data_IF_165515059650
#
_entry.id   IF_165515059650
#
_cell.length_a   1.000
_cell.length_b   1.000
_cell.length_c   1.000
_cell.angle_alpha   90.00
_cell.angle_beta   90.00
_cell.angle_gamma   90.00
#
_symmetry.space_group_name_H-M   'P 1'
#
loop_
_entity.id
_entity.type
_entity.pdbx_description
1 polymer ?
#
# COMPACT_ATOMS: atom_id res chain seq x y z
N UNK A 1 -15.96 -20.01 -0.62
CA UNK A 1 -15.03 -19.81 -0.69
C UNK A 1 -14.87 -18.60 -1.16
N UNK A 2 -13.94 -17.49 -0.87
CA UNK A 2 -14.23 -16.44 -1.22
C UNK A 2 -12.41 -15.70 -1.42
N UNK A 3 -12.68 -15.15 -2.88
CA UNK A 3 -11.66 -14.21 -3.03
C UNK A 3 -11.45 -12.56 -2.88
N UNK A 4 -10.78 -12.38 -1.50
CA UNK A 4 -10.73 -11.23 -1.47
C UNK A 4 -9.72 -9.75 -1.74
N UNK A 5 -9.99 -8.95 -2.19
CA UNK A 5 -8.73 -7.65 -2.54
C UNK A 5 -8.88 -6.59 -1.19
N UNK A 6 -8.24 -6.53 -0.39
CA UNK A 6 -7.73 -5.62 0.53
C UNK A 6 -6.85 -4.52 0.00
N UNK A 7 -7.53 -3.28 0.07
CA UNK A 7 -7.06 -1.84 -0.17
C UNK A 7 -7.08 -1.27 0.50
N UNK A 8 -5.97 -0.10 0.25
CA UNK A 8 -6.13 1.29 1.38
C UNK A 8 -7.24 2.62 0.73
N UNK A 9 -8.07 3.56 1.25
CA UNK A 9 -8.98 4.22 0.29
C UNK A 9 -8.58 5.63 0.45
N UNK A 10 -6.96 6.13 1.55
CA UNK A 10 -7.01 7.18 1.16
C UNK A 10 -5.28 7.42 0.66
N UNK A 11 -4.92 8.01 1.18
CA UNK A 11 -3.39 8.61 1.23
C UNK A 11 -2.53 7.48 1.43
N UNK A 12 -2.77 6.31 1.60
CA UNK A 12 -1.63 4.95 2.43
C UNK A 12 -1.87 5.33 3.73
N UNK A 13 -0.82 4.83 4.50
CA UNK A 13 -0.98 4.52 6.12
C UNK A 13 -2.13 4.34 6.77
N UNK A 14 -3.23 3.50 6.31
CA UNK A 14 -4.43 3.42 7.00
C UNK A 14 -4.36 2.38 7.90
N UNK A 15 -3.23 2.14 8.44
CA UNK A 15 -3.31 0.77 9.13
C UNK A 15 -3.27 -0.52 8.65
N UNK A 16 -3.43 -0.75 7.62
CA UNK A 16 -3.96 -2.27 6.55
C UNK A 16 -3.23 -3.50 7.22
N UNK A 17 -1.62 -3.07 7.57
CA UNK A 17 -0.36 -4.40 8.14
C UNK A 17 -1.64 -5.51 9.14
N UNK A 18 -2.50 -4.66 10.35
CA UNK A 18 -2.84 -5.02 11.31
C UNK A 18 -4.15 -5.78 10.72
N UNK A 19 -5.13 -5.04 9.51
CA UNK A 19 -6.19 -5.88 9.25
C UNK A 19 -6.19 -7.16 8.40
N UNK A 20 -5.11 -7.02 7.47
CA UNK A 20 -4.41 -8.32 6.13
C UNK A 20 -3.93 -9.20 7.51
N UNK A 21 -3.23 -8.51 8.76
CA UNK A 21 -2.41 -9.99 9.36
C UNK A 21 -3.73 -10.79 10.05
N UNK A 22 -4.72 -9.94 10.59
CA UNK A 22 -6.18 -10.52 10.98
C UNK A 22 -6.87 -11.75 9.95
N UNK A 23 -7.00 -10.97 8.67
CA UNK A 23 -7.18 -11.57 8.07
C UNK A 23 -7.08 -13.20 7.14
N UNK A 24 -5.67 -12.74 6.96
CA UNK A 24 -4.81 -14.01 6.55
C UNK A 24 -4.83 -15.05 7.49
N UNK A 25 -5.14 -15.49 8.92
CA UNK A 25 -5.37 -16.77 9.69
C UNK A 25 -6.73 -17.36 8.92
N UNK A 26 -7.69 -16.56 7.60
CA UNK A 26 -8.72 -17.22 6.87
C UNK A 26 -8.05 -17.56 6.13
N UNK A 27 -7.48 -16.77 4.95
CA UNK A 27 -7.00 -17.07 3.70
C UNK A 27 -6.07 -18.18 3.61
N UNK A 28 -5.86 -18.94 2.69
CA UNK A 28 -4.67 -19.92 2.60
C UNK A 28 -3.71 -19.50 1.27
N UNK A 29 -3.91 -18.70 0.80
CA UNK A 29 -3.25 -17.58 -0.21
C UNK A 29 -3.13 -16.35 -0.18
N UNK A 30 -2.15 -16.00 0.24
CA UNK A 30 -1.90 -13.98 -0.01
C UNK A 30 -0.89 -14.00 -1.41
N UNK A 31 -1.55 -12.91 -1.41
CA UNK A 31 -0.77 -12.43 -3.03
C UNK A 31 -0.83 -10.68 -3.28
N UNK A 32 0.57 -10.44 -2.95
CA UNK A 32 0.85 -8.93 -3.34
C UNK A 32 0.90 -8.82 -4.98
N UNK A 33 0.46 -7.74 -5.05
CA UNK A 33 -0.01 -7.52 -6.91
C UNK A 33 0.60 -6.30 -7.36
N UNK A 34 0.86 -5.08 -6.54
CA UNK A 34 1.59 -4.59 -6.87
C UNK A 34 2.62 -3.63 -6.02
N UNK A 35 3.36 -2.41 -6.47
CA UNK A 35 3.82 -1.77 -5.58
C UNK A 35 5.72 -2.41 -5.46
N UNK A 36 6.11 -2.09 -4.79
CA UNK A 36 7.77 -2.38 -4.48
C UNK A 36 8.02 -2.27 -2.87
N UNK A 37 9.25 -2.45 -2.88
CA UNK A 37 9.32 -1.98 -1.40
C UNK A 37 9.60 -0.56 -1.07
N UNK A 38 8.41 0.40 -1.44
CA UNK A 38 8.47 1.53 -0.75
C UNK A 38 6.92 1.46 -0.05
N UNK A 39 6.63 -0.20 0.07
CA UNK A 39 5.70 -0.02 0.90
C UNK A 39 6.41 -0.59 2.92
N UNK A 40 5.36 -0.42 3.33
CA UNK A 40 5.88 -1.16 4.85
C UNK A 40 5.25 -1.75 5.94
N UNK A 41 4.89 -3.08 6.11
CA UNK A 41 3.72 -3.09 6.78
C UNK A 41 4.74 -3.67 8.14
N UNK A 42 4.57 -3.42 9.15
CA UNK A 42 4.85 -3.73 10.38
C UNK A 42 4.42 -4.87 11.00
N UNK A 43 5.21 -6.14 10.94
CA UNK A 43 4.49 -7.24 11.52
C UNK A 43 5.12 -7.23 13.23
N UNK A 44 4.61 -8.48 13.92
CA UNK A 44 4.93 -8.88 14.86
C UNK A 44 5.80 -10.37 15.04
N UNK A 45 7.30 -10.55 14.79
CA UNK A 45 7.63 -11.96 15.41
C UNK A 45 8.22 -12.01 16.64
N UNK A 46 7.87 -12.84 17.52
CA UNK A 46 8.20 -13.62 19.01
C UNK A 46 8.42 -12.01 20.13
N UNK A 47 7.58 -11.30 19.97
CA UNK A 47 7.28 -10.01 20.57
C UNK A 47 8.04 -8.73 19.67
N UNK A 48 8.96 -8.85 18.59
CA UNK A 48 10.32 -8.28 18.01
C UNK A 48 9.15 -7.61 16.70
N UNK A 49 9.37 -6.47 16.64
CA UNK A 49 9.05 -5.87 15.44
C UNK A 49 9.52 -5.93 14.20
N UNK A 50 9.16 -6.13 12.95
CA UNK A 50 9.72 -6.42 11.39
C UNK A 50 8.97 -5.31 10.64
N UNK A 51 9.74 -4.86 9.82
CA UNK A 51 9.04 -4.32 9.02
C UNK A 51 9.28 -4.86 7.44
N UNK A 52 8.28 -5.85 6.79
CA UNK A 52 8.84 -6.33 5.30
C UNK A 52 7.69 -5.39 4.28
N UNK A 53 8.87 -5.04 3.23
CA UNK A 53 8.55 -4.11 1.90
C UNK A 53 7.85 -4.98 1.09
N UNK A 54 8.56 -6.25 0.73
CA UNK A 54 7.86 -7.40 -0.62
C UNK A 54 7.62 -8.29 -0.01
N UNK A 55 7.34 -9.32 1.01
CA UNK A 55 6.74 -10.32 1.25
C UNK A 55 5.57 -10.17 1.97
N UNK A 56 4.42 -11.04 1.44
CA UNK A 56 3.19 -10.41 1.81
C UNK A 56 2.88 -11.22 3.47
N UNK A 57 1.93 -10.22 4.35
CA UNK A 57 1.68 -10.33 5.45
C UNK A 57 1.72 -12.21 5.96
N UNK A 58 0.71 -12.89 5.34
CA UNK A 58 0.44 -14.09 5.24
C UNK A 58 1.44 -15.05 5.40
N UNK A 59 2.93 -14.40 5.44
CA UNK A 59 3.84 -15.60 5.90
C UNK A 59 3.81 -15.93 7.54
N UNK A 60 3.93 -14.93 8.41
CA UNK A 60 3.52 -15.33 9.66
C UNK A 60 2.62 -15.96 10.39
N UNK A 61 1.45 -16.33 9.59
CA UNK A 61 0.25 -17.28 9.53
C UNK A 61 0.60 -18.68 8.86
N UNK A 62 2.03 -18.82 8.10
CA UNK A 62 2.32 -19.89 7.31
C UNK A 62 1.33 -20.21 6.47
N UNK A 63 1.06 -19.04 5.47
CA UNK A 63 0.16 -19.34 4.55
C UNK A 63 1.09 -19.17 3.00
N UNK A 64 0.80 -19.74 1.98
CA UNK A 64 1.48 -19.58 1.06
C UNK A 64 1.47 -18.10 0.52
N UNK A 65 2.49 -17.27 0.35
CA UNK A 65 2.55 -16.17 -0.18
C UNK A 65 3.37 -15.92 -1.66
N UNK A 66 2.63 -15.10 -2.61
CA UNK A 66 2.75 -15.12 -3.98
C UNK A 66 3.46 -13.46 -4.04
N UNK A 67 4.06 -13.16 -4.55
CA UNK A 67 4.82 -12.30 -5.54
C UNK A 67 4.30 -11.78 -7.01
N UNK A 68 3.19 -11.07 -7.12
CA UNK A 68 2.94 -10.76 -8.58
C UNK A 68 3.64 -10.19 -9.89
N UNK A 69 2.97 -9.97 -10.71
CA UNK A 69 4.01 -9.84 -11.84
C UNK A 69 3.49 -8.49 -12.17
N UNK A 70 2.52 -7.60 -10.98
CA UNK A 70 2.18 -6.25 -11.48
C UNK A 70 3.52 -5.51 -9.59
N UNK A 71 4.37 -6.15 -9.39
CA UNK A 71 4.98 -6.30 -8.24
C UNK A 71 6.79 -5.60 -8.94
N UNK A 72 7.15 -4.71 -8.82
CA UNK A 72 8.56 -4.18 -9.07
C UNK A 72 9.60 -4.74 -7.59
N UNK A 73 10.32 -5.59 -7.70
CA UNK A 73 11.03 -6.14 -6.85
C UNK A 73 12.64 -6.11 -6.61
N UNK A 74 13.11 -5.70 -5.62
CA UNK A 74 14.56 -5.13 -5.71
C UNK A 74 15.06 -6.41 -5.11
N UNK A 75 15.62 -7.45 -5.27
CA UNK A 75 16.46 -8.70 -5.40
C UNK A 75 17.06 -8.79 -3.76
N UNK A 76 18.00 -7.53 -3.76
CA UNK A 76 19.13 -7.91 -2.59
C UNK A 76 17.57 -7.16 -0.91
N UNK A 77 16.54 -5.99 -1.28
CA UNK A 77 15.88 -6.11 -0.07
C UNK A 77 15.15 -7.56 0.27
N UNK A 78 14.58 -8.32 -1.21
CA UNK A 78 13.87 -9.11 -0.94
C UNK A 78 14.62 -10.54 -0.35
N UNK A 79 15.91 -10.41 -0.32
CA UNK A 79 17.15 -11.63 0.22
C UNK A 79 17.15 -11.28 1.59
N UNK A 80 17.45 -9.84 1.34
CA UNK A 80 17.42 -9.23 3.27
C UNK A 80 16.22 -9.98 4.16
N UNK A 81 15.07 -9.77 4.02
CA UNK A 81 13.79 -10.05 4.19
C UNK A 81 13.62 -11.65 4.44
N UNK A 82 13.69 -11.94 3.31
CA UNK A 82 14.26 -13.85 3.54
C UNK A 82 14.91 -13.94 4.47
N UNK A 83 16.25 -13.78 4.85
CA UNK A 83 17.24 -14.38 5.57
C UNK A 83 16.90 -13.56 7.16
N UNK A 84 16.06 -12.56 7.21
CA UNK A 84 15.60 -11.70 8.77
C UNK A 84 14.76 -12.87 9.24
N UNK A 85 13.73 -13.09 8.47
CA UNK A 85 12.24 -13.91 9.08
C UNK A 85 13.16 -15.28 9.11
N UNK A 86 13.60 -15.96 8.50
CA UNK A 86 14.20 -16.95 8.57
C UNK A 86 15.29 -17.26 9.76
N UNK A 87 16.08 -16.34 9.96
CA UNK A 87 16.47 -16.10 11.72
C UNK A 87 16.22 -16.30 12.37
N UNK A 88 14.66 -15.26 12.47
CA UNK A 88 13.83 -15.70 13.68
C UNK A 88 12.54 -16.96 13.76
N UNK A 89 13.10 -18.15 12.62
CA UNK A 89 12.29 -19.45 12.97
C UNK A 89 11.12 -19.02 11.94
N UNK A 90 10.81 -18.57 10.95
CA UNK A 90 9.73 -18.05 10.26
C UNK A 90 10.38 -18.59 8.91
N UNK A 91 9.85 -19.76 8.44
CA UNK A 91 10.23 -20.32 7.28
C UNK A 91 9.97 -19.90 5.75
N UNK A 92 10.38 -19.33 4.92
CA UNK A 92 10.54 -18.73 3.95
C UNK A 92 10.93 -19.14 2.25
N UNK A 93 10.90 -21.04 2.52
CA UNK A 93 11.23 -21.54 1.75
C UNK A 93 10.39 -21.53 0.69
N UNK A 94 10.66 -21.88 -0.68
CA UNK A 94 9.91 -22.15 -2.00
C UNK A 94 8.56 -22.67 -2.02
N UNK A 95 8.38 -23.33 -1.22
CA UNK A 95 6.64 -23.65 -0.81
C UNK A 95 6.04 -22.67 -0.03
N UNK A 96 6.11 -21.63 0.21
CA UNK A 96 6.06 -20.53 1.42
C UNK A 96 5.84 -19.32 0.69
N UNK A 97 6.80 -19.24 -0.23
CA UNK A 97 6.96 -17.94 -0.83
C UNK A 97 7.61 -18.27 -2.66
N UNK A 98 6.30 -17.37 -3.43
CA UNK A 98 6.72 -18.15 -4.99
C UNK A 98 6.70 -16.55 -5.37
N UNK A 99 7.18 -16.23 -6.64
CA UNK A 99 7.69 -15.19 -6.95
C UNK A 99 6.92 -15.38 -8.81
N UNK A 100 6.40 -14.39 -9.32
CA UNK A 100 6.17 -14.47 -10.54
C UNK A 100 7.50 -13.98 -11.41
N UNK A 101 7.51 -15.16 -12.59
CA UNK A 101 8.61 -14.94 -13.52
C UNK A 101 8.45 -13.76 -14.30
N UNK A 102 7.04 -12.95 -14.59
CA UNK A 102 6.70 -11.69 -14.98
C UNK A 102 7.67 -10.64 -14.59
N UNK A 103 7.75 -11.08 -13.01
CA UNK A 103 7.84 -9.50 -11.99
C UNK A 103 9.21 -8.80 -12.50
N UNK A 104 9.03 -7.83 -12.39
CA UNK A 104 10.53 -6.82 -12.81
C UNK A 104 11.37 -6.50 -11.67
N UNK A 105 12.14 -6.49 -11.84
CA UNK A 105 13.40 -6.41 -10.99
C UNK A 105 13.37 -4.37 -11.18
N UNK A 106 13.86 -4.12 -9.59
CA UNK A 106 14.66 -2.55 -9.55
C UNK A 106 15.40 -3.19 -9.53
N UNK A 107 16.76 -2.34 -10.34
CA UNK A 107 18.15 -2.54 -10.86
C UNK A 107 19.17 -1.12 -10.48
N UNK A 108 20.15 -0.92 -9.75
CA UNK A 108 20.55 0.13 -9.22
C UNK A 108 20.34 0.99 -9.79
N UNK A 109 20.54 1.24 -11.70
CA UNK A 109 20.37 2.36 -11.83
C UNK A 109 18.90 2.77 -11.91
N UNK A 110 18.37 2.07 -11.20
CA UNK A 110 16.79 2.69 -10.70
C UNK A 110 17.06 3.33 -9.50
N UNK A 111 17.38 3.09 -8.83
CA UNK A 111 18.04 4.17 -7.79
C UNK A 111 19.00 5.48 -7.89
N UNK A 112 19.45 4.90 -8.47
CA UNK A 112 20.80 5.95 -9.02
C UNK A 112 19.31 7.27 -9.93
N UNK A 113 18.84 6.87 -10.86
CA UNK A 113 18.17 7.51 -11.42
C UNK A 113 17.27 8.65 -10.21
N UNK A 114 16.42 7.68 -9.58
CA UNK A 114 15.72 8.15 -8.73
C UNK A 114 15.85 9.09 -7.60
N UNK A 115 17.29 9.10 -7.33
CA UNK A 115 17.89 9.95 -6.33
C UNK A 115 18.29 10.85 -7.27
N UNK A 116 18.90 10.67 -8.23
CA UNK A 116 19.58 12.01 -9.27
C UNK A 116 18.26 12.79 -9.60
N UNK A 117 17.63 12.61 -9.94
CA UNK A 117 16.26 13.33 -10.39
C UNK A 117 15.76 14.03 -8.98
N UNK A 118 15.67 13.54 -7.88
CA UNK A 118 14.89 14.36 -6.63
C UNK A 118 16.03 15.38 -6.25
N UNK A 119 17.42 15.08 -6.38
CA UNK A 119 18.23 16.12 -7.03
C UNK A 119 18.98 16.97 -7.90
N UNK A 120 18.06 16.79 -8.87
CA UNK A 120 18.22 17.86 -9.83
C UNK A 120 16.78 18.93 -9.60
N UNK A 121 15.82 18.37 -9.65
CA UNK A 121 14.55 18.72 -9.10
C UNK A 121 14.46 19.94 -7.85
N UNK A 122 15.64 19.71 -6.98
CA UNK A 122 15.79 20.64 -5.97
C UNK A 122 14.18 21.25 -5.36
N UNK A 123 13.88 22.00 -5.06
CA UNK A 123 12.61 22.55 -4.23
C UNK A 123 11.24 21.93 -5.14
N UNK A 124 11.34 21.52 -6.19
CA UNK A 124 10.36 21.09 -7.10
C UNK A 124 10.32 19.68 -6.84
N UNK A 125 11.01 18.86 -6.19
CA UNK A 125 10.96 17.55 -5.70
C UNK A 125 9.37 17.04 -5.51
N UNK A 126 9.24 15.40 -6.50
CA UNK A 126 8.35 15.00 -5.52
C UNK A 126 8.39 14.46 -4.01
N UNK A 127 9.35 14.04 -3.06
CA UNK A 127 9.40 13.56 -2.05
C UNK A 127 9.52 12.21 -2.42
N UNK A 128 9.91 11.20 -3.43
CA UNK A 128 10.46 10.02 -3.63
C UNK A 128 10.67 8.90 -2.64
N UNK A 129 10.96 7.61 -2.32
CA UNK A 129 11.46 6.99 -1.19
C UNK A 129 13.05 6.92 -1.50
N UNK A 130 13.56 7.38 -2.91
CA UNK A 130 14.74 7.15 -3.46
C UNK A 130 14.72 5.75 -3.78
N UNK A 131 13.81 5.03 -3.42
CA UNK A 131 14.12 3.23 -3.96
C UNK A 131 14.14 3.08 -5.18
N UNK A 132 13.84 3.62 -6.35
CA UNK A 132 14.15 3.11 -7.78
C UNK A 132 12.28 2.60 -8.48
N UNK A 133 11.37 3.04 -7.29
CA UNK A 133 9.96 2.72 -8.25
C UNK A 133 9.81 3.00 -9.18
N UNK A 134 9.48 4.16 -9.26
CA UNK A 134 9.48 5.39 -10.64
C UNK A 134 9.79 4.75 -11.96
N UNK A 135 11.43 4.81 -11.53
CA UNK A 135 12.08 4.32 -12.75
C UNK A 135 12.26 2.94 -13.11
N UNK A 136 11.33 1.80 -12.50
CA UNK A 136 11.46 0.54 -12.63
C UNK A 136 10.03 0.37 -13.53
N UNK A 137 9.11 1.18 -12.59
CA UNK A 137 7.38 1.24 -13.75
C UNK A 137 7.87 2.23 -15.03
N UNK A 138 7.94 2.83 -15.29
CA UNK A 138 9.16 3.43 -16.29
C UNK A 138 9.70 2.58 -16.99
N UNK A 139 10.72 1.71 -16.82
CA UNK A 139 11.27 0.81 -17.80
C UNK A 139 10.21 -0.06 -18.10
N UNK A 140 9.01 -0.88 -17.10
CA UNK A 140 8.15 -1.73 -17.46
C UNK A 140 7.42 -1.21 -18.60
N UNK A 141 6.83 -0.13 -18.39
CA UNK A 141 6.03 0.71 -19.32
C UNK A 141 6.48 0.84 -20.59
N UNK A 142 7.59 1.29 -21.10
CA UNK A 142 8.59 1.39 -21.98
C UNK A 142 9.18 0.08 -22.50
N UNK A 143 8.72 -0.95 -22.02
CA UNK A 143 9.25 -2.75 -22.50
C UNK A 143 10.51 -2.77 -22.65
N UNK A 144 11.45 -2.02 -21.61
CA UNK A 144 13.09 -2.63 -21.18
C UNK A 144 13.45 -3.09 -19.74
N UNK A 145 12.26 -2.95 -19.48
CA UNK A 145 12.47 -2.97 -17.67
C UNK A 145 12.90 -5.32 -18.03
N UNK A 146 13.62 -5.40 -17.18
CA UNK A 146 14.09 -6.84 -16.59
C UNK A 146 13.35 -7.67 -15.81
N UNK A 147 12.65 -8.52 -15.80
CA UNK A 147 12.19 -9.18 -15.34
C UNK A 147 12.93 -10.86 -14.91
N UNK A 148 12.39 -11.46 -13.86
CA UNK A 148 12.97 -11.94 -13.16
C UNK A 148 12.90 -13.81 -14.06
N UNK A 149 12.38 -13.97 -15.28
CA UNK A 149 12.91 -14.41 -16.03
C UNK A 149 14.02 -14.41 -17.03
N UNK A 150 14.02 -13.13 -17.50
CA UNK A 150 15.06 -13.02 -17.62
C UNK A 150 16.85 -12.81 -16.97
N UNK A 151 16.39 -12.48 -15.99
CA UNK A 151 17.53 -12.96 -14.68
C UNK A 151 17.91 -14.16 -14.66
N UNK A 152 17.09 -15.38 -14.39
CA UNK A 152 17.75 -16.65 -14.79
C UNK A 152 17.80 -17.70 -15.68
N UNK A 153 18.32 -16.44 -17.04
CA UNK A 153 19.16 -16.71 -18.29
C UNK A 153 20.18 -15.95 -17.96
N UNK A 154 21.36 -16.27 -17.57
CA UNK A 154 22.41 -15.33 -17.43
C UNK A 154 23.13 -14.43 -18.83
N UNK A 155 22.93 -15.15 -20.40
CA UNK A 155 23.48 -14.19 -21.46
C UNK A 155 22.61 -13.55 -21.73
N UNK A 156 21.33 -13.49 -21.71
CA UNK A 156 19.75 -12.12 -22.00
C UNK A 156 20.20 -11.39 -20.82
N UNK A 157 20.12 -11.94 -19.71
CA UNK A 157 20.22 -10.89 -18.38
C UNK A 157 21.51 -9.25 -18.73
N UNK A 158 22.73 -10.36 -19.02
CA UNK A 158 23.91 -9.70 -19.20
C UNK A 158 23.77 -8.54 -20.50
N UNK A 159 23.13 -9.13 -21.67
CA UNK A 159 22.95 -8.30 -22.98
C UNK A 159 21.88 -6.99 -22.29
N UNK A 160 20.80 -7.80 -21.67
CA UNK A 160 19.99 -6.42 -21.42
C UNK A 160 20.83 -4.94 -20.22
N UNK A 161 21.35 -5.55 -19.67
CA UNK A 161 22.15 -5.11 -18.54
C UNK A 161 23.09 -4.00 -19.54
N UNK A 162 23.78 -4.40 -20.28
CA UNK A 162 24.55 -3.86 -20.91
C UNK A 162 24.09 -2.93 -21.72
N UNK A 163 23.04 -3.04 -22.49
CA UNK A 163 21.95 -2.07 -23.47
C UNK A 163 21.48 -1.23 -22.40
N UNK A 164 21.08 -1.26 -21.36
CA UNK A 164 20.12 -0.42 -20.58
C UNK A 164 21.02 0.22 -19.72
N UNK A 165 22.18 -0.18 -19.39
CA UNK A 165 23.05 0.69 -18.85
C UNK A 165 23.82 1.72 -19.55
N UNK A 166 23.95 1.45 -21.10
CA UNK A 166 24.63 2.27 -21.82
C UNK A 166 23.59 3.61 -22.23
N UNK A 167 22.50 3.80 -22.24
CA UNK A 167 21.57 4.82 -21.81
C UNK A 167 21.58 5.38 -20.87
N UNK A 168 21.24 4.61 -19.33
CA UNK A 168 21.18 4.87 -18.26
C UNK A 168 22.11 5.76 -17.52
N UNK A 169 23.65 5.61 -17.93
CA UNK A 169 24.61 5.93 -17.81
C UNK A 169 25.02 7.42 -18.07
N UNK A 170 24.69 7.37 -20.03
CA UNK A 170 24.72 8.43 -20.60
C UNK A 170 23.56 9.36 -19.83
N UNK A 171 22.84 8.91 -19.45
CA UNK A 171 21.48 9.78 -18.88
C UNK A 171 22.20 10.08 -17.76
N UNK A 172 22.52 9.76 -16.69
CA UNK A 172 23.05 10.00 -15.47
C UNK A 172 24.26 10.96 -15.57
N UNK A 173 25.23 10.70 -16.74
CA UNK A 173 26.55 11.68 -16.58
C UNK A 173 26.22 12.70 -16.90
N UNK A 174 25.36 13.02 -18.29
CA UNK A 174 25.29 13.96 -18.75
C UNK A 174 24.04 15.13 -19.02
N UNK A 175 23.20 14.38 -18.07
CA UNK A 175 21.83 15.27 -17.95
C UNK A 175 21.99 15.36 -16.11
N UNK A 176 22.05 14.67 -15.36
CA UNK A 176 21.63 14.54 -14.35
C UNK A 176 23.08 15.22 -13.41
N UNK A 177 24.00 15.35 -14.42
CA UNK A 177 25.79 14.83 -13.71
C UNK A 177 25.83 14.32 -12.43
N UNK A 178 25.20 12.56 -12.35
CA UNK A 178 25.51 11.82 -11.38
C UNK A 178 26.50 11.45 -11.81
N UNK A 179 27.03 10.07 -11.02
CA UNK A 179 28.06 8.98 -11.27
C UNK A 179 27.25 7.97 -12.39
N UNK A 180 28.00 7.02 -13.26
CA UNK A 180 27.47 6.20 -13.83
C UNK A 180 28.11 5.06 -12.91
N UNK A 181 27.49 3.60 -13.61
CA UNK A 181 27.59 2.49 -13.36
C UNK A 181 27.85 1.38 -14.02
N UNK A 182 29.03 0.14 -13.54
CA UNK A 182 29.63 -0.17 -14.21
C UNK A 182 28.39 -1.54 -13.72
N UNK A 183 28.71 -2.09 -15.84
CA UNK A 183 27.93 -3.31 -15.88
C UNK A 183 28.07 -4.70 -15.23
N UNK A 184 29.42 -5.30 -15.51
CA UNK A 184 30.03 -6.23 -14.63
C UNK A 184 29.41 -6.60 -13.27
N UNK A 185 30.34 -5.53 -12.32
CA UNK A 185 29.71 -5.54 -11.08
C UNK A 185 28.16 -5.79 -10.50
N UNK A 186 27.10 -4.96 -11.54
CA UNK A 186 25.83 -5.40 -11.23
C UNK A 186 25.45 -6.85 -12.08
N UNK A 187 26.01 -7.18 -12.80
CA UNK A 187 25.81 -8.45 -13.38
C UNK A 187 25.93 -9.93 -12.59
N UNK A 188 27.57 -9.98 -11.94
CA UNK A 188 28.38 -10.60 -11.02
C UNK A 188 26.86 -10.85 -9.65
N UNK A 189 27.06 -9.29 -9.16
CA UNK A 189 25.92 -9.37 -8.09
C UNK A 189 24.48 -10.08 -8.11
N UNK A 190 23.79 -9.38 -9.13
CA UNK A 190 22.52 -10.30 -9.70
C UNK A 190 22.77 -11.37 -10.44
N UNK A 191 24.03 -11.99 -10.50
CA UNK A 191 23.61 -13.60 -10.65
C UNK A 191 23.96 -14.21 -9.61
N UNK A 192 24.64 -13.83 -8.51
CA UNK A 192 24.49 -14.23 -7.37
C UNK A 192 23.09 -14.86 -6.60
N UNK A 193 22.05 -13.43 -6.84
CA UNK A 193 20.99 -12.80 -6.48
C UNK A 193 20.03 -14.39 -7.09
N UNK A 194 20.14 -14.44 -8.44
CA UNK A 194 19.28 -15.40 -9.03
C UNK A 194 19.46 -16.83 -8.72
N UNK A 195 20.65 -17.09 -8.61
CA UNK A 195 21.28 -18.74 -7.58
C UNK A 195 20.02 -18.89 -6.66
N UNK A 196 20.02 -17.73 -5.98
CA UNK A 196 19.07 -17.57 -4.45
C UNK A 196 17.40 -17.62 -4.78
N UNK A 197 17.32 -17.11 -5.81
CA UNK A 197 15.80 -16.46 -5.53
C UNK A 197 15.22 -17.44 -6.89
N UNK A 198 16.07 -18.33 -7.65
CA UNK A 198 15.70 -19.65 -8.71
C UNK A 198 14.48 -20.68 -8.29
N UNK A 199 14.79 -20.99 -7.29
CA UNK A 199 13.60 -21.85 -6.53
C UNK A 199 12.46 -21.66 -6.46
N UNK A 200 12.36 -20.13 -6.37
CA UNK A 200 10.83 -19.48 -5.59
C UNK A 200 10.03 -18.77 -7.10
N UNK A 201 11.14 -18.89 -8.08
CA UNK A 201 10.23 -18.45 -9.12
C UNK A 201 9.06 -19.16 -10.10
N UNK A 202 8.24 -19.15 -10.35
CA UNK A 202 7.21 -19.68 -10.58
C UNK A 202 6.33 -18.93 -11.80
N UNK A 203 4.89 -19.52 -12.43
CA UNK A 203 3.79 -18.80 -13.14
C UNK A 203 2.79 -18.78 -12.11
N UNK A 204 2.88 -17.66 -11.18
CA UNK A 204 1.70 -17.39 -10.13
C UNK A 204 0.51 -17.66 -10.82
N UNK A 205 0.07 -16.78 -11.99
CA UNK A 205 -1.50 -17.07 -12.73
C UNK A 205 -1.49 -18.58 -12.44
N UNK A 206 -0.97 -19.51 -12.97
CA UNK A 206 -0.95 -21.03 -13.04
C UNK A 206 -1.48 -21.04 -11.86
N UNK A 207 -0.62 -21.01 -10.70
CA UNK A 207 -0.57 -21.47 -9.12
C UNK A 207 -1.69 -21.11 -8.70
N UNK A 208 -1.98 -19.79 -8.92
CA UNK A 208 -3.30 -19.54 -8.33
C UNK A 208 -5.01 -19.25 -8.88
N UNK A 209 -4.73 -19.43 -10.35
CA UNK A 209 -5.97 -20.73 -11.26
C UNK A 209 -5.90 -21.87 -9.99
N UNK A 210 -4.96 -22.84 -10.19
CA UNK A 210 -5.12 -23.98 -9.41
C UNK A 210 -5.95 -23.85 -7.91
N UNK A 211 -5.33 -22.84 -7.50
CA UNK A 211 -5.62 -22.88 -5.94
C UNK A 211 -7.41 -22.07 -6.00
N UNK A 212 -7.44 -21.47 -6.58
CA UNK A 212 -9.28 -21.32 -6.77
C UNK A 212 -9.88 -22.56 -7.49
N UNK A 213 -9.62 -23.05 -8.28
CA UNK A 213 -10.14 -24.40 -8.93
C UNK A 213 -10.01 -25.28 -7.26
N UNK A 214 -9.14 -25.20 -7.13
CA UNK A 214 -9.62 -26.11 -5.08
C UNK A 214 -10.06 -25.72 -4.52
N UNK A 215 -11.09 -25.03 -4.78
CA UNK A 215 -11.87 -23.88 -3.74
C UNK A 215 -10.68 -23.48 -2.37
N UNK A 216 -9.86 -22.97 -2.48
CA UNK A 216 -8.60 -22.48 -1.36
C UNK A 216 -9.20 -20.55 -1.84
N UNK A 217 -9.06 -19.95 -0.57
CA UNK A 217 -9.50 -18.94 0.09
C UNK A 217 -8.41 -17.91 -0.39
N UNK A 218 -8.05 -16.97 -1.61
CA UNK A 218 -7.21 -16.47 -1.63
C UNK A 218 -7.51 -14.86 -1.54
N UNK A 219 -6.45 -13.96 -0.78
CA UNK A 219 -5.85 -12.55 -0.28
C UNK A 219 -5.34 -11.97 -0.87
N UNK A 220 -6.23 -10.99 -1.95
CA UNK A 220 -4.98 -10.21 -2.24
C UNK A 220 -4.59 -8.65 -1.85
N UNK A 221 -3.25 -8.79 -1.48
CA UNK A 221 -3.04 -7.67 -0.65
C UNK A 221 -2.37 -6.80 -1.11
N UNK A 222 -3.05 -5.25 -1.30
CA UNK A 222 -2.66 -4.18 -1.79
C UNK A 222 -1.99 -3.14 -1.36
N UNK A 223 -0.81 -2.23 -1.63
CA UNK A 223 0.09 -1.38 -0.94
C UNK A 223 -0.33 -0.30 -1.34
N UNK A 224 -0.11 0.87 -0.30
CA UNK A 224 -0.60 2.38 -0.84
C UNK A 224 -1.82 2.31 -0.56
N UNK A 225 -2.36 3.61 -1.23
CA UNK A 225 -3.89 3.77 -1.22
C UNK A 225 -4.84 4.30 -2.12
N UNK A 226 -5.80 4.48 -2.61
CA UNK A 226 -6.60 4.80 -4.14
C UNK A 226 -5.73 5.68 -4.44
N UNK A 227 -5.90 6.89 -3.26
CA UNK A 227 -5.49 8.18 -3.96
C UNK A 227 -3.64 8.43 -3.91
N UNK A 228 -3.27 7.76 -4.10
CA UNK A 228 -2.36 7.33 -4.61
C UNK A 228 -1.26 6.50 -5.93
N UNK A 229 -2.62 6.47 -6.34
CA UNK A 229 -2.76 5.69 -7.93
C UNK A 229 -2.64 6.42 -9.12
N UNK A 230 -1.51 6.14 -9.99
CA UNK A 230 -0.81 6.49 -10.79
C UNK A 230 -1.95 7.15 -11.42
N UNK A 231 -3.11 7.40 -12.31
CA UNK A 231 -3.78 7.31 -12.63
C UNK A 231 -5.03 7.86 -12.26
N UNK A 232 -5.56 7.73 -10.68
CA UNK A 232 -7.22 8.13 -10.14
C UNK A 232 -6.61 8.79 -9.30
N UNK A 233 -5.29 8.69 -8.56
CA UNK A 233 -5.02 10.17 -7.28
C UNK A 233 -4.46 11.07 -7.81
N UNK A 234 -3.78 11.76 -6.90
CA UNK A 234 -3.56 13.13 -6.89
C UNK A 234 -1.93 13.65 -7.41
N UNK A 235 -2.05 12.77 -8.86
CA UNK A 235 -0.72 13.55 -10.07
C UNK A 235 -0.65 14.71 -9.89
N UNK A 236 0.93 14.98 -9.72
CA UNK A 236 1.78 14.54 -9.99
C UNK A 236 2.20 13.11 -8.64
N UNK A 237 1.66 13.80 -7.65
CA UNK A 237 2.07 13.29 -6.07
C UNK A 237 1.28 11.93 -5.71
N UNK A 238 1.48 10.84 -6.66
CA UNK A 238 0.94 9.72 -6.35
C UNK A 238 2.36 8.84 -6.64
N UNK A 239 2.16 7.28 -6.28
CA UNK A 239 3.06 5.96 -6.40
C UNK A 239 2.95 5.76 -7.99
N UNK A 240 3.69 5.31 -8.59
CA UNK A 240 4.19 4.81 -9.97
C UNK A 240 2.99 3.77 -10.45
N UNK A 241 2.81 3.02 -9.35
CA UNK A 241 1.67 1.54 -9.74
C UNK A 241 -0.06 1.83 -9.30
N UNK A 242 -0.73 1.41 -10.02
CA UNK A 242 -2.11 1.29 -10.24
C UNK A 242 -2.63 0.38 -8.50
N UNK A 243 -2.90 1.33 -7.98
CA UNK A 243 -3.47 0.51 -6.63
C UNK A 243 -4.46 0.32 -6.06
N UNK A 244 -5.35 0.17 -7.30
CA UNK A 244 -7.01 -0.05 -7.32
C UNK A 244 -7.34 -1.30 -7.16
N UNK A 245 -8.24 -1.87 -6.34
CA UNK A 245 -8.57 -3.12 -6.74
C UNK A 245 -8.82 -3.94 -7.79
N UNK A 246 -9.09 -3.54 -8.99
CA UNK A 246 -8.91 -3.95 -10.64
C UNK A 246 -7.55 -4.42 -10.80
N UNK A 247 -6.25 -3.90 -10.36
CA UNK A 247 -5.47 -3.99 -10.68
C UNK A 247 -4.57 -5.27 -9.99
N UNK A 248 -5.35 -5.78 -8.84
CA UNK A 248 -5.17 -7.26 -8.32
C UNK A 248 -5.28 -8.26 -9.24
N UNK A 249 -6.07 -8.79 -10.87
CA UNK A 249 -5.95 -9.25 -11.89
C UNK A 249 -5.17 -9.12 -12.56
N UNK A 250 -4.57 -7.49 -13.21
CA UNK A 250 -3.70 -7.62 -14.05
C UNK A 250 -2.25 -7.83 -13.25
N UNK A 251 -2.20 -7.46 -12.35
CA UNK A 251 -0.63 -7.52 -11.30
C UNK A 251 -0.90 -9.23 -10.51
N UNK A 252 -1.67 -10.12 -11.15
CA UNK A 252 -1.63 -11.71 -10.12
C UNK A 252 -1.46 -12.31 -11.56
N UNK A 253 -2.46 -11.84 -11.91
CA UNK A 253 -2.76 -12.63 -14.19
C UNK A 253 -4.43 -13.68 -13.25
N UNK A 254 -4.73 -13.18 -12.38
CA UNK A 254 -6.44 -13.41 -12.18
C UNK A 254 -7.27 -13.03 -12.87
N UNK A 255 -7.89 -13.66 -13.66
CA UNK A 255 -9.66 -12.67 -14.11
C UNK A 255 -10.48 -11.97 -13.46
N UNK A 256 -11.11 -11.07 -13.56
CA UNK A 256 -11.77 -10.04 -12.99
C UNK A 256 -13.04 -10.90 -12.04
N UNK A 257 -13.22 -12.16 -12.71
CA UNK A 257 -14.75 -12.72 -12.16
C UNK A 257 -14.36 -13.59 -11.05
N UNK A 258 -13.26 -13.52 -10.92
CA UNK A 258 -12.43 -14.50 -9.90
C UNK A 258 -12.36 -13.99 -8.40
N UNK A 259 -12.78 -12.55 -8.57
CA UNK A 259 -12.59 -11.43 -7.19
C UNK A 259 -14.08 -11.29 -6.51
N UNK A 260 -14.49 -12.28 -5.46
CA UNK A 260 -15.64 -11.92 -4.88
C UNK A 260 -15.63 -10.96 -4.12
N UNK A 261 -15.00 -10.64 -3.49
CA UNK A 261 -14.86 -9.68 -2.47
C UNK A 261 -13.82 -8.35 -2.34
N UNK A 262 -14.22 -6.71 -2.09
CA UNK A 262 -13.46 -5.67 -2.26
C UNK A 262 -13.75 -4.83 -0.87
N UNK A 263 -12.52 -4.93 -0.22
CA UNK A 263 -12.86 -4.54 1.33
C UNK A 263 -11.53 -3.28 1.23
N UNK A 264 -11.93 -2.28 1.20
CA UNK A 264 -11.22 -0.70 1.93
C UNK A 264 -11.32 -0.81 3.02
N UNK A 265 -9.80 -0.28 3.52
CA UNK A 265 -8.97 0.03 4.74
C UNK A 265 -9.28 1.80 4.85
N UNK A 266 -9.83 2.07 5.84
CA UNK A 266 -10.07 3.28 5.93
C UNK A 266 -9.53 4.04 7.79
N UNK A 267 -9.05 4.33 7.95
CA UNK A 267 -8.41 5.32 9.02
C UNK A 267 -9.56 6.34 9.24
N UNK A 268 -9.75 6.54 10.42
CA UNK A 268 -10.80 7.22 11.28
C UNK A 268 -10.79 8.91 11.11
N UNK A 269 -9.93 8.92 10.64
CA UNK A 269 -8.83 10.38 10.14
C UNK A 269 -8.43 10.29 8.85
N UNK A 270 -7.69 11.47 8.52
CA UNK A 270 -7.01 11.20 7.02
C UNK A 270 -5.62 11.60 7.66
N UNK A 271 -4.93 11.00 6.31
CA UNK A 271 -3.51 11.43 6.74
C UNK A 271 -2.77 11.53 5.19
N UNK A 272 -1.65 12.60 5.59
CA UNK A 272 -0.58 12.18 3.96
C UNK A 272 1.04 12.65 4.36
N UNK A 273 1.46 11.46 3.70
CA UNK A 273 3.28 11.88 3.36
C UNK A 273 3.11 11.99 2.57
N UNK A 274 4.08 13.74 2.66
CA UNK A 274 4.76 14.46 1.68
C UNK A 274 4.06 16.00 1.23
N UNK A 275 4.38 15.79 0.02
CA UNK A 275 3.80 17.04 -0.71
C UNK A 275 2.12 17.04 -1.34
N UNK A 276 1.50 17.65 -1.63
CA UNK A 276 0.38 17.64 -2.80
C UNK A 276 -0.99 18.26 -1.49
N UNK A 277 -1.88 18.65 -2.23
CA UNK A 277 -2.94 19.25 -1.77
C UNK A 277 -3.71 18.09 -0.94
N UNK A 278 -4.13 18.52 0.32
CA UNK A 278 -5.24 17.91 1.50
C UNK A 278 -6.04 19.00 2.52
N UNK A 279 -7.57 18.84 1.64
CA UNK A 279 -8.36 20.10 1.64
C UNK A 279 -9.01 19.59 3.50
N UNK A 280 -9.17 18.61 3.93
CA UNK A 280 -9.08 18.17 5.25
C UNK A 280 -7.88 18.57 6.62
N UNK A 281 -6.89 19.17 5.86
CA UNK A 281 -5.74 18.83 7.19
C UNK A 281 -6.10 19.69 7.94
N UNK A 282 -5.46 19.90 9.19
CA UNK A 282 -5.39 20.54 10.46
C UNK A 282 -4.12 21.03 10.55
N UNK A 283 -4.30 22.24 11.26
CA UNK A 283 -2.52 22.96 11.37
C UNK A 283 -3.02 23.42 12.92
N UNK A 284 -3.56 22.87 13.88
CA UNK A 284 -4.44 23.54 15.18
C UNK A 284 -3.73 22.09 15.97
N UNK A 285 -3.57 22.23 17.31
CA UNK A 285 -3.72 21.57 18.39
C UNK A 285 -4.18 20.44 18.42
N UNK A 286 -5.68 20.28 17.73
CA UNK A 286 -6.28 18.72 17.34
C UNK A 286 -5.54 18.16 16.84
N UNK A 287 -5.04 18.67 15.41
CA UNK A 287 -4.02 17.84 14.51
C UNK A 287 -2.80 17.77 15.28
N UNK A 288 -2.39 18.01 16.13
CA UNK A 288 -0.64 18.04 16.73
C UNK A 288 -1.24 16.58 18.04
N UNK A 289 -2.40 16.76 18.58
CA UNK A 289 -3.24 15.42 19.38
C UNK A 289 -3.30 14.61 18.37
N UNK A 290 -3.97 14.65 17.52
CA UNK A 290 -4.25 13.17 16.56
C UNK A 290 -3.04 12.12 16.23
N UNK A 291 -1.92 13.35 15.41
CA UNK A 291 -0.74 13.14 15.00
C UNK A 291 0.25 12.19 16.38
N UNK A 292 0.18 12.97 17.53
CA UNK A 292 0.77 12.56 18.76
C UNK A 292 0.71 11.21 19.04
N UNK A 293 -1.17 11.22 19.13
CA UNK A 293 -2.09 9.61 19.97
C UNK A 293 -2.16 8.75 18.89
N UNK A 294 -2.15 9.16 17.05
CA UNK A 294 -1.97 7.96 16.17
C UNK A 294 -0.10 7.67 15.90
N UNK A 295 0.49 8.07 16.93
CA UNK A 295 2.05 8.11 16.30
C UNK A 295 1.96 8.38 15.16
N UNK A 296 2.03 9.35 14.13
CA UNK A 296 1.56 8.91 12.82
C UNK A 296 3.28 9.66 12.54
N UNK A 297 4.17 8.79 11.86
CA UNK A 297 5.47 8.70 11.09
C UNK A 297 5.64 7.72 10.67
N UNK A 298 6.27 7.97 9.35
CA UNK A 298 6.35 6.69 8.66
C UNK A 298 7.24 6.03 8.96
N UNK A 299 6.91 4.57 8.46
CA UNK A 299 7.69 3.53 9.60
C UNK A 299 9.12 3.51 8.57
N UNK A 300 9.46 3.84 7.13
CA UNK A 300 10.33 3.54 6.68
C UNK A 300 11.39 4.85 7.12
N UNK A 301 10.67 6.12 7.33
CA UNK A 301 11.60 7.20 6.79
C UNK A 301 11.36 8.38 7.69
N UNK A 302 10.55 7.65 9.08
CA UNK A 302 10.82 8.60 10.19
C UNK A 302 9.77 9.85 10.10
N UNK A 303 9.79 10.28 8.45
CA UNK A 303 8.66 11.29 8.57
C UNK A 303 7.41 11.63 9.17
N UNK A 304 6.75 12.92 9.65
CA UNK A 304 5.96 13.28 10.24
C UNK A 304 4.83 13.29 9.28
N UNK A 305 3.57 12.46 9.22
CA UNK A 305 2.57 12.81 8.22
C UNK A 305 1.89 13.88 9.18
N UNK A 306 0.90 14.50 8.11
CA UNK A 306 -0.01 15.17 7.75
C UNK A 306 -0.88 14.40 8.48
N UNK A 307 -2.00 15.43 9.32
CA UNK A 307 -3.32 14.75 9.51
C UNK A 307 -3.84 15.91 9.22
N UNK A 308 -5.32 15.26 9.32
CA UNK A 308 -6.72 16.01 9.10
C UNK A 308 -7.90 15.03 9.20
N UNK A 309 -9.33 15.93 9.64
CA UNK A 309 -10.33 15.14 9.56
C UNK A 309 -10.45 14.10 8.31
N UNK A 310 -11.27 13.36 8.96
CA UNK A 310 -11.73 12.04 7.89
C UNK A 310 -12.73 12.76 6.85
N UNK A 311 -11.95 12.73 5.48
CA UNK A 311 -12.65 13.14 4.23
C UNK A 311 -13.51 12.36 3.73
N UNK A 312 -14.90 12.11 3.23
CA UNK A 312 -15.56 11.55 2.74
C UNK A 312 -15.85 11.59 1.39
N UNK A 313 -15.32 13.16 0.36
CA UNK A 313 -15.11 13.10 -0.49
C UNK A 313 -14.14 11.76 -1.35
N UNK A 314 -13.28 12.00 -0.42
CA UNK A 314 -12.20 11.11 -1.17
C UNK A 314 -12.65 9.34 -0.64
N UNK A 315 -13.58 9.28 0.07
CA UNK A 315 -13.62 8.12 0.75
C UNK A 315 -14.78 7.39 -0.44
N UNK A 316 -16.01 8.48 -0.85
CA UNK A 316 -17.20 7.69 -2.10
C UNK A 316 -16.01 7.47 -3.47
N UNK A 317 -15.24 8.77 -3.84
CA UNK A 317 -14.37 8.20 -5.18
C UNK A 317 -13.50 7.03 -4.56
N UNK A 318 -13.24 6.22 -3.83
CA UNK A 318 -12.75 5.07 -3.44
C UNK A 318 -13.32 3.60 -3.85
N UNK A 319 -14.61 4.40 -2.73
CA UNK A 319 -16.09 3.02 -3.05
C UNK A 319 -16.25 2.83 -4.27
N UNK A 320 -16.43 3.91 -5.04
CA UNK A 320 -16.82 4.13 -6.54
C UNK A 320 -15.60 3.32 -7.53
N UNK A 321 -14.49 3.32 -7.54
CA UNK A 321 -13.05 3.21 -8.17
C UNK A 321 -13.01 2.06 -8.00
N UNK A 322 -13.22 1.57 -6.73
CA UNK A 322 -12.89 -0.08 -6.34
C UNK A 322 -13.91 -1.04 -5.99
N UNK A 323 -15.22 -0.48 -6.63
CA UNK A 323 -16.72 -1.33 -5.80
C UNK A 323 -16.15 -1.90 -4.74
N UNK A 324 -15.99 -1.04 -3.60
CA UNK A 324 -16.27 -1.27 -2.22
C UNK A 324 -17.26 -2.43 -1.78
N UNK A 325 -17.29 -3.79 -0.95
CA UNK A 325 -18.50 -4.58 -0.36
C UNK A 325 -18.49 -4.40 1.06
N UNK A 326 -17.25 -3.80 1.60
CA UNK A 326 -16.92 -3.34 3.13
C UNK A 326 -15.85 -2.28 3.61
N UNK A 327 -16.48 -1.85 4.49
CA UNK A 327 -15.13 -1.03 4.67
C UNK A 327 -14.31 -2.10 6.66
N UNK A 328 -13.12 -1.50 6.60
CA UNK A 328 -12.08 -1.60 8.10
C UNK A 328 -11.89 -0.44 8.21
N UNK A 329 -12.61 -0.12 9.56
CA UNK A 329 -12.22 1.41 10.38
C UNK A 329 -10.97 1.13 11.17
N UNK A 330 -9.76 1.75 10.64
CA UNK A 330 -8.81 1.98 11.71
C UNK A 330 -8.76 2.89 12.78
N UNK A 331 -8.26 2.57 13.60
CA UNK A 331 -7.03 3.87 14.55
C UNK A 331 -8.36 4.79 15.04
N UNK A 332 -9.53 4.03 15.61
CA UNK A 332 -10.28 4.46 15.83
C UNK A 332 -10.53 5.36 17.15
N UNK A 333 -9.52 4.60 18.07
CA UNK A 333 -9.05 4.84 19.56
C UNK A 333 -8.26 6.20 19.50
N UNK A 334 -7.81 6.49 18.46
CA UNK A 334 -6.93 8.34 18.37
C UNK A 334 -7.78 9.34 18.42
N UNK A 335 -9.16 9.06 18.34
CA UNK A 335 -10.26 9.97 18.22
C UNK A 335 -10.90 10.23 19.97
N UNK A 336 -10.28 9.17 20.74
CA UNK A 336 -10.97 9.12 22.17
C UNK A 336 -10.17 10.22 22.86
N UNK A 337 -11.20 11.03 23.64
CA UNK A 337 -10.92 12.03 24.26
C UNK A 337 -11.12 13.55 23.57
N UNK A 338 -11.83 13.63 22.54
CA UNK A 338 -11.93 14.69 21.51
C UNK A 338 -13.85 15.30 22.40
N UNK A 339 -13.81 16.30 22.22
CA UNK A 339 -15.07 16.97 22.80
C UNK A 339 -15.69 16.60 20.95
N UNK A 340 -15.54 17.32 20.00
CA UNK A 340 -15.97 17.56 19.15
C UNK A 340 -15.22 16.51 17.75
N UNK A 341 -16.16 15.87 16.89
CA UNK A 341 -15.10 15.36 15.25
C UNK A 341 -15.61 16.09 14.50
N UNK A 342 -15.11 16.49 13.42
CA UNK A 342 -15.68 16.57 12.05
C UNK A 342 -15.12 15.72 11.47
N UNK A 343 -16.38 15.67 10.06
CA UNK A 343 -16.46 14.55 8.82
C UNK A 343 -16.34 15.88 7.64
N UNK A 344 -15.23 15.90 6.85
CA UNK A 344 -15.44 16.45 5.50
C UNK A 344 -16.57 16.03 4.61
N UNK A 345 -17.56 16.42 4.14
CA UNK A 345 -18.76 15.80 3.51
C UNK A 345 -18.94 16.60 2.00
N UNK A 346 -17.91 18.31 2.06
CA UNK A 346 -18.09 18.50 0.39
C UNK A 346 -16.61 19.66 0.48
N UNK A 347 -16.40 19.92 -0.57
CA UNK A 347 -15.27 20.75 -0.83
C UNK A 347 -16.05 22.12 -1.48
N UNK A 348 -16.00 23.66 -0.82
CA UNK A 348 -16.20 25.00 -1.30
C UNK A 348 -14.89 25.12 -2.77
N UNK A 349 -15.41 25.53 -3.52
CA UNK A 349 -14.64 26.45 -4.26
C UNK A 349 -15.69 27.05 -5.33
N UNK A 350 -14.97 28.50 -5.22
CA UNK A 350 -15.54 29.34 -6.05
C UNK A 350 -17.10 29.70 -5.70
N UNK A 351 -17.50 29.60 -4.22
CA UNK A 351 -19.27 30.09 -4.02
C UNK A 351 -19.87 27.97 -4.06
N UNK A 352 -19.09 27.02 -5.21
CA UNK A 352 -19.77 26.19 -5.15
C UNK A 352 -19.33 24.81 -4.34
N UNK A 353 -20.57 24.06 -3.76
CA UNK A 353 -20.40 22.70 -3.04
C UNK A 353 -19.69 21.55 -4.41
N UNK A 354 -18.52 21.39 -4.16
CA UNK A 354 -17.99 20.27 -4.94
C UNK A 354 -18.76 18.43 -4.04
N UNK A 355 -19.22 17.72 -4.48
CA UNK A 355 -19.36 16.75 -4.10
C UNK A 355 -18.75 15.25 -4.39
N UNK A 356 -17.74 15.70 -5.83
CA UNK A 356 -16.47 14.61 -6.08
C UNK A 356 -15.49 15.08 -6.01
N UNK A 357 -14.15 14.58 -6.17
CA UNK A 357 -12.90 14.54 -5.96
C UNK A 357 -12.50 15.34 -7.19
N UNK A 358 -11.77 16.40 -7.32
CA UNK A 358 -11.35 17.18 -8.42
C UNK A 358 -10.11 16.75 -9.07
N UNK A 359 -10.08 16.42 -10.45
CA UNK A 359 -8.77 16.07 -10.71
C UNK A 359 -7.68 17.17 -11.03
N UNK A 360 -8.28 18.32 -11.02
CA UNK A 360 -7.48 19.19 -11.11
C UNK A 360 -6.56 20.00 -9.76
N UNK A 361 -5.13 19.47 -9.40
CA UNK A 361 -4.66 20.24 -8.15
C UNK A 361 -4.72 21.56 -7.87
N UNK A 362 -5.04 22.17 -9.63
CA UNK A 362 -5.30 23.82 -8.61
C UNK A 362 -6.41 23.86 -7.94
N UNK A 363 -7.85 23.30 -8.40
CA UNK A 363 -9.06 23.59 -7.83
C UNK A 363 -8.57 22.94 -6.31
N UNK A 364 -7.85 21.34 -6.08
CA UNK A 364 -7.93 20.92 -5.37
C UNK A 364 -7.16 21.15 -4.08
N UNK A 365 -6.42 22.40 -4.49
CA UNK A 365 -5.34 22.86 -3.64
C UNK A 365 -5.85 24.68 -2.82
N UNK A 366 -6.86 24.79 -4.09
CA UNK A 366 -7.64 25.73 -3.56
C UNK A 366 -9.44 25.77 -3.09
N UNK A 367 -9.82 24.39 -2.71
CA UNK A 367 -10.96 24.12 -1.85
C UNK A 367 -10.47 24.27 -0.53
N UNK A 368 -11.76 24.18 -0.15
CA UNK A 368 -12.16 24.86 1.56
C UNK A 368 -13.15 23.41 2.15
N UNK A 369 -12.80 22.57 2.67
CA UNK A 369 -13.23 21.67 3.45
C UNK A 369 -14.56 22.19 3.80
N UNK A 370 -15.75 21.69 3.79
CA UNK A 370 -17.21 21.45 4.28
C UNK A 370 -17.16 20.47 5.35
N UNK A 371 -17.65 20.88 6.45
CA UNK A 371 -17.55 19.93 7.55
C UNK A 371 -19.05 19.79 8.23
N UNK A 372 -19.18 18.52 8.33
CA UNK A 372 -20.13 18.32 9.34
C UNK A 372 -19.73 17.83 10.65
N UNK A 373 -19.86 18.68 11.72
CA UNK A 373 -19.66 18.34 13.43
C UNK A 373 -20.55 16.77 14.37
N UNK A 374 -19.96 16.38 14.38
CA UNK A 374 -20.41 15.01 15.56
C UNK A 374 -19.64 15.66 17.36
N UNK A 375 -20.74 15.05 17.93
CA UNK A 375 -20.35 15.30 19.37
C UNK A 375 -19.51 13.61 19.41
N UNK A 376 -18.03 14.35 20.56
CA UNK A 376 -16.72 12.95 20.34
C UNK A 376 -17.36 12.15 21.48
N UNK A 377 -16.57 11.48 22.14
CA UNK A 377 -16.68 10.41 22.98
C UNK A 377 -15.21 10.37 23.86
N UNK A 378 -15.56 10.59 25.11
CA UNK A 378 -14.44 11.38 26.49
C UNK A 378 -13.96 9.24 26.72
N UNK A 379 -14.68 8.42 26.29
CA UNK A 379 -14.31 7.38 26.90
C UNK A 379 -13.33 6.56 26.15
N UNK A 380 -12.47 6.10 26.80
CA UNK A 380 -11.00 5.10 26.63
C UNK A 380 -12.23 3.86 25.45
N UNK A 381 -12.35 3.39 24.44
CA UNK A 381 -12.75 2.18 23.67
C UNK A 381 -11.70 0.91 23.39
N UNK A 382 -10.09 0.89 24.31
CA UNK A 382 -9.87 0.13 23.25
C UNK A 382 -9.64 -1.09 24.16
N UNK A 383 -10.49 -1.19 25.28
CA UNK A 383 -10.82 -2.36 25.82
C UNK A 383 -12.10 -2.81 25.18
N UNK A 384 -13.00 -2.37 24.17
CA UNK A 384 -14.08 -3.45 23.81
C UNK A 384 -14.32 -4.02 22.61
N UNK A 385 -14.35 -5.12 23.25
CA UNK A 385 -14.76 -6.05 22.12
C UNK A 385 -15.74 -6.34 20.89
N UNK A 386 -17.08 -5.99 21.68
CA UNK A 386 -18.49 -5.70 20.85
C UNK A 386 -19.07 -4.87 20.50
N UNK A 387 -19.71 -4.86 19.37
CA UNK A 387 -20.38 -3.18 18.84
C UNK A 387 -20.98 -2.60 19.51
N UNK A 388 -21.80 -3.38 20.48
CA UNK A 388 -23.20 -3.11 21.65
C UNK A 388 -22.55 -2.13 22.59
N UNK A 389 -20.75 -2.22 23.07
CA UNK A 389 -21.07 -2.07 24.05
C UNK A 389 -19.99 -0.68 23.76
N UNK A 390 -20.14 -0.40 22.85
CA UNK A 390 -19.37 0.79 22.06
C UNK A 390 -19.92 2.01 22.21
N UNK A 391 -19.69 3.32 23.01
CA UNK A 391 -20.73 4.62 23.29
C UNK A 391 -20.99 4.78 21.63
N UNK A 392 -22.26 5.57 22.51
CA UNK A 392 -23.47 5.75 21.36
C UNK A 392 -23.29 6.88 20.35
N UNK A 393 -22.02 7.68 20.68
CA UNK A 393 -21.36 8.75 19.74
C UNK A 393 -19.99 8.07 19.05
N UNK A 394 -19.65 6.96 19.05
CA UNK A 394 -18.76 6.00 18.27
C UNK A 394 -19.58 5.02 17.52
N UNK A 395 -20.91 4.92 17.51
CA UNK A 395 -21.71 4.37 16.49
C UNK A 395 -22.61 5.41 15.97
N UNK A 396 -22.63 6.38 16.58
CA UNK A 396 -23.12 7.55 15.43
C UNK A 396 -22.11 8.07 14.30
N UNK A 397 -20.69 8.24 14.55
CA UNK A 397 -19.82 8.14 13.98
C UNK A 397 -19.22 7.18 12.74
N UNK A 398 -19.13 5.88 13.38
CA UNK A 398 -19.41 4.80 12.02
C UNK A 398 -20.73 4.76 11.54
N UNK A 399 -21.86 4.77 11.94
CA UNK A 399 -23.33 4.87 11.20
C UNK A 399 -23.21 6.03 9.98
N UNK A 400 -22.63 6.93 10.34
CA UNK A 400 -22.41 8.32 9.59
C UNK A 400 -21.42 8.28 8.49
N UNK A 401 -20.08 7.16 8.77
CA UNK A 401 -19.64 6.75 7.60
C UNK A 401 -20.19 6.02 6.57
N UNK A 402 -21.32 4.81 6.95
CA UNK A 402 -21.95 4.05 6.63
C UNK A 402 -22.79 5.08 5.62
N UNK A 403 -23.31 5.41 5.93
CA UNK A 403 -24.47 6.55 5.50
C UNK A 403 -23.78 7.25 3.97
N UNK A 404 -23.10 7.91 4.51
CA UNK A 404 -21.94 8.63 3.64
C UNK A 404 -20.99 7.94 2.42
N UNK A 405 -20.67 6.93 2.65
CA UNK A 405 -20.05 5.82 1.53
C UNK A 405 -21.19 5.03 0.63
N UNK A 406 -22.07 4.72 1.61
CA UNK A 406 -23.47 3.77 1.42
C UNK A 406 -22.56 1.91 1.05
N UNK A 407 -21.97 2.27 1.87
CA UNK A 407 -20.72 1.09 1.97
C UNK A 407 -20.76 0.57 3.94
N UNK A 408 -21.17 -1.07 3.84
CA UNK A 408 -20.78 -1.09 5.31
C UNK A 408 -20.05 -1.31 5.91
N UNK A 409 -19.94 -0.75 7.56
CA UNK A 409 -18.04 -1.08 8.45
C UNK A 409 -18.59 -2.70 8.81
N UNK A 410 -17.50 -3.40 8.54
CA UNK A 410 -17.61 -4.82 8.37
C UNK A 410 -16.56 -5.11 9.77
N UNK A 411 -15.42 -4.48 9.67
CA UNK A 411 -14.40 -4.41 10.71
C UNK A 411 -14.28 -3.24 11.43
N UNK A 412 -13.53 -2.87 13.17
CA UNK A 412 -13.59 -2.14 13.84
C UNK A 412 -12.34 -2.22 14.39
N UNK A 413 -11.31 -1.22 14.24
CA UNK A 413 -10.20 -1.41 15.28
C UNK A 413 -10.44 -0.47 16.33
N UNK A 414 -9.96 -0.69 17.30
CA UNK A 414 -9.98 0.19 18.74
C UNK A 414 -9.38 0.05 19.33
N UNK A 415 -7.76 0.10 18.44
CA UNK A 415 -6.60 -0.37 19.41
C UNK A 415 -5.81 -0.37 18.72
N UNK A 416 -4.49 -0.66 19.09
CA UNK A 416 -3.32 -1.32 18.34
C UNK A 416 -2.80 -2.73 18.25
N UNK A 417 -3.84 -3.35 19.21
CA UNK A 417 -3.05 -4.36 19.24
C UNK A 417 -4.51 -5.43 18.02
N UNK A 418 -3.85 -6.59 18.22
CA UNK A 418 -4.55 -7.40 16.91
C UNK A 418 -5.65 -8.12 17.38
N UNK A 419 -5.61 -8.20 18.93
CA UNK A 419 -6.87 -8.55 19.70
C UNK A 419 -8.29 -7.64 19.61
N UNK A 420 -7.71 -5.98 19.65
CA UNK A 420 -8.48 -5.20 19.77
C UNK A 420 -9.19 -4.45 18.34
N UNK A 421 -9.89 -5.73 17.62
CA UNK A 421 -10.50 -5.00 16.95
C UNK A 421 -12.22 -6.04 17.01
N UNK A 422 -12.81 -5.25 16.41
CA UNK A 422 -14.35 -5.96 16.07
C UNK A 422 -14.78 -6.25 15.11
N UNK A 423 -15.27 -7.76 14.80
CA UNK A 423 -15.06 -8.28 13.28
C UNK A 423 -16.78 -8.57 13.19
N UNK A 424 -17.50 -7.34 12.34
CA UNK A 424 -19.16 -7.43 12.18
C UNK A 424 -19.17 -8.71 10.89
N UNK A 425 -18.20 -8.45 9.85
CA UNK A 425 -18.31 -9.51 9.04
C UNK A 425 -17.06 -9.60 8.24
N UNK A 426 -16.66 -10.71 8.19
CA UNK A 426 -15.29 -11.27 7.90
C UNK A 426 -16.01 -12.15 6.42
N UNK A 427 -15.00 -11.43 5.40
CA UNK A 427 -15.03 -11.36 3.73
C UNK A 427 -15.25 -13.23 3.33
N UNK A 428 -13.86 -13.81 4.06
CA UNK A 428 -13.84 -14.82 3.65
C UNK A 428 -14.81 -16.20 4.44
N UNK A 429 -16.28 -15.47 5.16
CA UNK A 429 -16.86 -16.23 6.22
C UNK A 429 -18.51 -16.08 5.33
#
# INVERSE_FOLDING_TARGET
VANVVIIGTQWGDEGKGKIVDLLAETADMVVRFQGGNNAGHTMVVKGEQFISHLIPSGILQKKTCAIGNGVVVDPAVLLGEIDALNSRGVDVGPAMLIICEKAHLIMPYHQAVDNAREKFKGDKKIGTTGRGIGPAYEDKATRRGIRFVDLLDPEVFAEKVHTILDEKNFYLKNYLSAETLDPGAIIDQYQAYAQRLAPHVTNISVNINAAIKANRQIMFEGAQGTHLDIDHGTYPFVTSSNTLAGNACCGSGVGPKQIDDVFGIVKAYTTRVGQGPFPSELFDDIGDKIQKKGAEFGATTGRRRRCGWLDTIILKNAVRLNGLTGLAITKLDVLDGLDSIKICTGYEYQGEILDEFPASLKVLGNCRPVYESLQGWPENITGIRQYEDLPANVKKYLNRIEALTETPVSIISVGPDREQTIVLRNPFK
#
